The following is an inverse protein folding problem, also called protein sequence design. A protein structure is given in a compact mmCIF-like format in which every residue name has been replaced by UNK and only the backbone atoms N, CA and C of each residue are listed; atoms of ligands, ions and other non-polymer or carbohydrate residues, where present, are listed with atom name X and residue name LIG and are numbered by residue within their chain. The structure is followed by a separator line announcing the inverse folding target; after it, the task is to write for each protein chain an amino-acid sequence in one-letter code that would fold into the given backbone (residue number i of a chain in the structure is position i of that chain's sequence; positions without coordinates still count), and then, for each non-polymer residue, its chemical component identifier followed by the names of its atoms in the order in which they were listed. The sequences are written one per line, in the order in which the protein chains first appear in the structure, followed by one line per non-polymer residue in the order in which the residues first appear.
data_IF_383919934472
#
_entry.id   IF_383919934472
#
_cell.length_a   1.000
_cell.length_b   1.000
_cell.length_c   1.000
_cell.angle_alpha   90.00
_cell.angle_beta   90.00
_cell.angle_gamma   90.00
#
_symmetry.space_group_name_H-M   'P 1'
#
loop_
_entity.id
_entity.type
_entity.pdbx_description
1 polymer ?
#
# COMPACT_ATOMS: atom_id res chain seq x y z
N UNK A 1 25.19 8.53 -2.48
CA UNK A 1 23.67 9.07 -1.87
C UNK A 1 22.63 8.07 -1.51
N UNK A 2 22.67 7.41 -0.15
CA UNK A 2 21.94 6.48 0.12
C UNK A 2 20.59 6.65 -0.15
N UNK A 3 19.76 5.95 -1.43
CA UNK A 3 18.30 6.53 -1.04
C UNK A 3 17.54 5.82 0.12
N UNK A 4 16.67 6.58 0.25
CA UNK A 4 15.77 6.43 1.23
C UNK A 4 15.15 5.06 1.31
N UNK A 5 15.20 4.05 2.36
CA UNK A 5 14.80 2.79 2.42
C UNK A 5 13.20 3.05 2.31
N UNK A 6 13.10 3.77 3.01
CA UNK A 6 11.12 3.97 3.05
C UNK A 6 10.66 4.42 1.34
N UNK A 7 11.27 4.94 0.58
CA UNK A 7 11.56 5.03 -1.09
C UNK A 7 11.63 3.42 -2.11
N UNK A 8 12.70 2.79 -1.02
CA UNK A 8 13.13 1.44 -2.08
C UNK A 8 11.81 0.22 -1.85
N UNK A 9 11.52 0.42 -0.54
CA UNK A 9 10.28 -0.46 -0.05
C UNK A 9 9.10 -0.14 -0.25
N UNK A 10 8.45 1.65 -0.61
CA UNK A 10 7.20 1.61 -1.03
C UNK A 10 7.60 1.39 -2.92
N UNK A 11 8.50 1.27 -3.78
CA UNK A 11 8.61 0.17 -4.88
C UNK A 11 8.18 -1.14 -4.89
N UNK A 12 8.82 -1.51 -4.07
CA UNK A 12 8.87 -3.02 -4.07
C UNK A 12 7.02 -2.88 -4.00
N UNK A 13 6.24 -2.01 -3.29
CA UNK A 13 5.01 -1.95 -2.70
C UNK A 13 3.84 -1.56 -4.78
N UNK A 14 4.57 -0.76 -5.12
CA UNK A 14 4.42 -0.21 -6.60
C UNK A 14 4.25 -1.40 -7.55
N UNK A 15 5.93 -2.32 -7.59
CA UNK A 15 5.97 -3.11 -8.31
C UNK A 15 4.78 -4.44 -8.35
N UNK A 16 4.59 -4.84 -6.89
CA UNK A 16 4.08 -6.01 -6.21
C UNK A 16 2.23 -5.60 -6.86
N UNK A 17 1.34 -4.37 -6.70
CA UNK A 17 0.46 -3.99 -6.73
C UNK A 17 0.38 -3.95 -8.62
N UNK A 18 1.81 -3.42 -9.15
CA UNK A 18 1.50 -2.90 -10.84
C UNK A 18 1.68 -4.56 -11.50
N UNK A 19 2.21 -5.46 -10.74
CA UNK A 19 2.66 -6.67 -11.49
C UNK A 19 1.04 -7.78 -11.64
N UNK A 20 0.73 -7.60 -9.82
CA UNK A 20 -0.50 -8.16 -9.87
C UNK A 20 -1.88 -7.97 -10.88
N UNK A 21 -1.65 -6.33 -11.29
CA UNK A 21 -2.68 -5.64 -11.55
C UNK A 21 -2.84 -6.45 -13.39
N UNK A 22 -1.45 -6.29 -13.78
CA UNK A 22 -1.02 -6.55 -14.75
C UNK A 22 -1.65 -8.15 -15.06
N UNK A 23 -1.57 -9.22 -14.36
CA UNK A 23 -1.74 -10.50 -14.02
C UNK A 23 -2.96 -10.65 -14.34
N UNK A 24 -4.09 -9.76 -13.53
CA UNK A 24 -5.31 -9.62 -13.17
C UNK A 24 -6.09 -9.11 -14.72
N UNK A 25 -5.38 -8.30 -15.03
CA UNK A 25 -5.91 -7.98 -16.10
C UNK A 25 -5.76 -8.19 -17.82
N UNK A 26 -4.90 -9.07 -18.02
CA UNK A 26 -4.56 -10.24 -18.73
C UNK A 26 -5.30 -11.93 -19.14
N UNK A 27 -5.56 -12.00 -17.51
CA UNK A 27 -6.78 -13.39 -17.46
C UNK A 27 -7.86 -12.57 -17.42
N UNK A 28 -8.21 -11.18 -17.47
CA UNK A 28 -9.13 -10.73 -17.65
C UNK A 28 -10.57 -10.93 -16.08
N UNK A 29 -9.85 -10.73 -15.42
CA UNK A 29 -10.68 -10.65 -13.73
C UNK A 29 -10.12 -8.70 -13.12
N UNK A 30 -9.62 -8.46 -13.66
CA UNK A 30 -9.51 -6.81 -13.28
C UNK A 30 -10.81 -6.23 -12.88
N UNK A 31 -12.26 -6.46 -13.45
CA UNK A 31 -13.53 -6.25 -12.96
C UNK A 31 -13.94 -6.24 -11.55
N UNK A 32 -13.58 -7.78 -11.22
CA UNK A 32 -13.59 -8.13 -9.99
C UNK A 32 -12.88 -7.40 -8.73
N UNK A 33 -13.60 -6.65 -8.19
CA UNK A 33 -13.88 -5.45 -7.05
C UNK A 33 -13.24 -6.49 -5.75
N UNK A 34 -13.39 -7.80 -5.72
CA UNK A 34 -13.03 -8.12 -4.23
C UNK A 34 -11.61 -8.77 -4.38
N UNK A 35 -10.55 -8.98 -5.81
CA UNK A 35 -9.53 -9.38 -6.40
C UNK A 35 -8.58 -7.97 -5.28
N UNK A 36 -9.31 -6.75 -5.31
CA UNK A 36 -8.59 -5.88 -4.94
C UNK A 36 -7.84 -5.57 -3.36
N UNK A 37 -8.66 -6.78 -2.35
CA UNK A 37 -8.59 -6.68 -1.19
C UNK A 37 -6.87 -7.30 -1.30
N UNK A 38 -6.89 -8.22 -1.95
CA UNK A 38 -5.24 -8.58 -1.85
C UNK A 38 -4.23 -7.74 -2.14
N UNK A 39 -4.57 -5.98 -2.57
CA UNK A 39 -3.60 -5.14 -2.67
C UNK A 39 -2.76 -5.00 -1.54
N UNK A 40 -3.62 -5.38 0.03
CA UNK A 40 -3.60 -4.90 1.13
C UNK A 40 -2.29 -5.86 1.37
N UNK A 41 -2.41 -7.15 0.85
CA UNK A 41 -1.14 -7.78 1.22
C UNK A 41 0.37 -7.41 1.22
N UNK A 42 0.31 -6.84 -0.57
CA UNK A 42 1.67 -6.00 -0.84
C UNK A 42 1.91 -5.26 -0.20
N UNK A 43 0.94 -4.01 0.43
CA UNK A 43 1.21 -3.10 1.16
C UNK A 43 1.70 -3.75 2.79
N UNK A 44 1.44 -4.44 3.28
CA UNK A 44 1.90 -4.87 4.52
C UNK A 44 2.78 -5.88 4.46
N UNK A 45 3.47 -6.49 3.31
CA UNK A 45 4.71 -6.91 3.00
C UNK A 45 5.87 -5.75 3.39
N UNK A 46 5.75 -4.67 2.25
CA UNK A 46 6.30 -3.54 2.36
C UNK A 46 6.82 -2.52 3.57
N UNK A 47 5.17 -2.15 3.97
CA UNK A 47 5.02 -1.86 5.15
C UNK A 47 6.18 -2.83 6.40
N UNK A 48 5.80 -4.01 6.38
CA UNK A 48 6.74 -4.87 7.33
C UNK A 48 8.53 -4.81 7.08
N UNK A 49 8.69 -4.57 5.89
CA UNK A 49 10.08 -5.04 5.68
C UNK A 49 11.05 -3.53 5.84
N UNK A 50 10.11 -2.43 5.49
CA UNK A 50 10.49 -1.10 6.16
C UNK A 50 10.90 -1.04 8.24
N UNK A 51 9.55 -1.86 8.68
CA UNK A 51 10.34 -2.08 10.00
C UNK A 51 11.06 -2.76 10.48
N UNK A 52 11.01 -4.21 9.98
CA UNK A 52 12.36 -4.94 10.07
C UNK A 52 13.55 -4.48 9.78
N UNK A 53 13.85 -3.62 9.04
CA UNK A 53 14.63 -2.46 8.17
C UNK A 53 15.43 -1.86 9.55
N UNK A 54 14.50 -1.14 9.74
CA UNK A 54 14.48 -0.20 10.78
C UNK A 54 14.91 -0.90 12.42
N UNK A 55 14.35 -1.85 12.15
CA UNK A 55 14.37 -3.00 13.81
C UNK A 55 16.26 -3.25 13.62
N UNK A 56 16.70 -3.66 12.64
CA UNK A 56 18.18 -4.25 11.99
C UNK A 56 18.85 -3.22 12.42
N UNK A 57 18.49 -1.63 12.21
CA UNK A 57 19.95 -0.53 12.24
C UNK A 57 19.73 -0.11 13.79
N UNK A 58 18.78 -0.90 14.43
CA UNK A 58 18.72 -0.84 15.98
C UNK A 58 18.08 0.33 16.31
N UNK A 59 17.21 1.15 15.43
CA UNK A 59 15.86 2.34 16.06
C UNK A 59 15.15 1.20 16.26
N UNK A 60 15.30 1.81 18.24
CA UNK A 60 13.94 1.01 18.53
C UNK A 60 13.40 1.95 19.39
N UNK A 61 12.87 3.54 18.41
CA UNK A 61 11.74 4.11 18.85
C UNK A 61 10.69 3.79 18.49
N UNK A 62 9.34 3.47 18.44
CA UNK A 62 8.23 2.21 18.36
C UNK A 62 7.65 3.42 17.58
N UNK A 63 7.64 4.81 17.83
CA UNK A 63 6.95 6.07 17.26
C UNK A 63 7.55 6.77 15.78
N UNK A 64 8.95 6.38 15.81
CA UNK A 64 9.84 6.88 14.83
C UNK A 64 9.72 6.06 13.69
N UNK A 65 9.54 4.24 14.03
CA UNK A 65 9.39 3.39 13.28
C UNK A 65 7.86 3.10 12.54
N UNK A 66 6.84 3.29 13.31
CA UNK A 66 5.60 3.93 13.03
C UNK A 66 5.51 4.70 11.95
N UNK A 67 6.07 6.12 12.34
CA UNK A 67 5.84 6.76 11.01
C UNK A 67 6.81 6.45 9.36
N UNK A 68 7.68 6.29 9.74
CA UNK A 68 8.78 5.59 8.91
C UNK A 68 7.46 4.49 7.93
N UNK A 69 7.20 3.56 8.51
CA UNK A 69 5.93 2.63 8.03
C UNK A 69 4.97 2.97 7.46
N UNK A 70 4.23 3.94 7.90
CA UNK A 70 3.03 4.78 7.63
C UNK A 70 3.53 5.46 6.01
N UNK A 71 4.79 6.25 6.49
CA UNK A 71 5.11 6.75 5.46
C UNK A 71 5.85 6.05 4.13
N UNK A 72 6.23 4.61 4.11
CA UNK A 72 6.71 3.82 3.16
C UNK A 72 4.93 3.59 2.73
N UNK A 73 4.30 3.06 3.64
CA UNK A 73 2.66 2.33 2.92
C UNK A 73 2.15 3.48 2.19
N UNK A 74 2.49 5.19 2.40
CA UNK A 74 1.31 6.08 1.48
C UNK A 74 2.10 6.56 0.47
N UNK A 75 3.29 6.86 0.56
CA UNK A 75 4.10 6.39 -0.78
C UNK A 75 3.87 5.55 -2.32
N UNK A 76 3.79 3.98 -1.42
CA UNK A 76 3.90 2.73 -1.99
C UNK A 76 2.19 3.14 -3.00
N UNK A 77 1.57 3.38 -1.99
CA UNK A 77 -0.36 3.44 -2.30
C UNK A 77 -0.28 4.56 -3.60
N UNK A 78 0.27 6.14 -2.96
CA UNK A 78 -0.18 7.02 -4.31
C UNK A 78 0.61 6.92 -5.50
N UNK A 79 1.76 6.30 -5.07
CA UNK A 79 2.54 5.81 -6.88
C UNK A 79 2.09 4.51 -7.07
N UNK A 80 1.29 3.73 -6.46
CA UNK A 80 0.36 3.18 -7.26
C UNK A 80 -0.81 3.75 -7.93
N UNK A 81 -1.51 4.05 -7.70
CA UNK A 81 -3.03 5.10 -7.95
C UNK A 81 -2.13 6.00 -9.20
N UNK A 82 -0.77 6.79 -9.02
CA UNK A 82 -0.12 7.42 -10.08
C UNK A 82 -0.13 6.53 -11.49
N UNK A 83 0.61 5.47 -10.96
CA UNK A 83 1.45 4.69 -12.27
C UNK A 83 -0.50 3.89 -12.84
N UNK A 84 -1.41 3.53 -11.82
CA UNK A 84 -2.89 3.29 -13.10
C UNK A 84 -3.51 4.05 -13.64
N UNK A 85 -3.20 5.70 -13.31
CA UNK A 85 -3.96 6.87 -13.62
C UNK A 85 -3.13 6.92 -15.20
N UNK A 86 -1.69 6.84 -14.96
CA UNK A 86 -0.76 6.87 -16.52
C UNK A 86 -1.29 5.89 -17.11
N UNK A 87 -1.47 4.49 -16.78
CA UNK A 87 -1.22 3.28 -17.76
C UNK A 87 -2.95 3.33 -18.27
N UNK A 88 -3.58 3.96 -17.82
CA UNK A 88 -5.43 4.12 -17.81
C UNK A 88 -5.37 5.20 -19.33
N UNK A 89 -4.83 6.24 -19.19
CA UNK A 89 -4.29 6.63 -20.28
C UNK A 89 -3.95 6.32 -21.56
N UNK A 90 -2.63 5.49 -21.40
CA UNK A 90 -2.64 5.01 -22.26
C UNK A 90 -3.18 4.12 -23.19
N UNK A 91 -3.94 3.03 -21.81
CA UNK A 91 -4.90 1.98 -22.85
C UNK A 91 -6.34 2.63 -23.64
N UNK A 92 -6.56 4.01 -23.71
CA UNK A 92 -7.79 4.45 -23.69
C UNK A 92 -8.66 4.86 -22.83
N UNK A 93 -7.99 5.50 -22.03
CA UNK A 93 -8.62 6.22 -21.07
C UNK A 93 -9.81 5.84 -19.71
N UNK A 94 -10.85 6.98 -20.43
CA UNK A 94 -11.99 6.65 -19.69
C UNK A 94 -13.10 5.24 -20.14
N UNK A 95 -12.65 4.77 -21.46
CA UNK A 95 -13.18 3.66 -22.03
C UNK A 95 -12.57 2.43 -21.26
N UNK A 96 -11.59 2.70 -20.97
CA UNK A 96 -10.67 1.46 -20.38
C UNK A 96 -11.08 1.45 -18.76
N UNK A 97 -11.25 2.27 -17.65
CA UNK A 97 -11.87 2.36 -16.96
C UNK A 97 -12.81 1.62 -16.69
N UNK A 98 -14.12 2.28 -17.64
CA UNK A 98 -15.28 1.69 -17.48
C UNK A 98 -15.23 0.05 -17.88
N UNK A 99 -14.78 0.05 -18.57
CA UNK A 99 -14.16 -2.32 -18.18
C UNK A 99 -13.80 -2.41 -17.22
N UNK A 100 -13.04 -1.97 -15.97
CA UNK A 100 -12.96 -2.21 -14.48
C UNK A 100 -13.87 -1.46 -13.38
N UNK A 101 -14.94 -0.57 -14.18
CA UNK A 101 -15.97 -0.01 -13.10
C UNK A 101 -16.67 -0.34 -12.68
N UNK A 102 -18.04 -1.74 -12.92
CA UNK A 102 -19.36 -2.27 -13.12
C UNK A 102 -19.41 -2.35 -11.72
N UNK A 103 -19.10 -2.10 -10.41
CA UNK A 103 -19.03 -1.97 -9.01
C UNK A 103 -18.60 -1.69 -8.40
N UNK A 104 -17.78 -0.37 -8.50
CA UNK A 104 -17.19 0.78 -7.75
C UNK A 104 -18.26 1.23 -6.77
N UNK A 105 -17.80 2.33 -5.35
CA UNK A 105 -18.67 2.64 -4.33
C UNK A 105 -19.71 3.77 -5.04
N UNK A 106 -18.98 4.38 -6.28
CA UNK A 106 -20.43 5.68 -6.74
C UNK A 106 -20.64 4.99 -8.43
N UNK A 107 -21.82 4.36 -8.00
CA UNK A 107 -22.66 3.66 -9.21
C UNK A 107 -22.67 4.60 -10.46
N UNK A 108 -22.51 4.27 -12.00
CA UNK A 108 -22.40 5.82 -12.93
C UNK A 108 -21.43 4.86 -14.22
N UNK A 109 -20.84 5.71 -15.14
CA UNK A 109 -19.87 5.54 -15.83
C UNK A 109 -18.91 7.14 -14.73
N UNK A 110 -17.51 5.86 -14.14
CA UNK A 110 -16.96 6.96 -13.22
C UNK A 110 -15.82 7.06 -15.16
N UNK A 111 -15.19 8.53 -14.10
CA UNK A 111 -14.04 9.12 -15.22
C UNK A 111 -13.05 8.32 -14.36
N UNK A 112 -11.68 8.35 -15.03
CA UNK A 112 -10.59 7.92 -14.70
C UNK A 112 -10.01 8.58 -13.57
N UNK A 113 -10.72 9.73 -13.03
CA UNK A 113 -10.21 10.99 -12.01
C UNK A 113 -11.15 10.31 -10.52
N UNK A 114 -12.81 9.65 -11.18
CA UNK A 114 -13.07 9.67 -9.86
C UNK A 114 -13.09 8.18 -9.71
N UNK A 115 -12.67 7.21 -10.01
CA UNK A 115 -12.33 5.63 -10.04
C UNK A 115 -11.08 6.05 -8.94
N UNK A 116 -9.82 6.81 -9.59
CA UNK A 116 -8.45 7.06 -8.92
C UNK A 116 -8.73 7.56 -7.85
N UNK A 117 -9.29 8.38 -7.15
CA UNK A 117 -9.97 9.10 -6.30
C UNK A 117 -10.27 8.12 -5.09
N UNK A 118 -11.06 7.77 -5.57
CA UNK A 118 -11.95 6.22 -4.39
C UNK A 118 -10.86 4.87 -4.34
N UNK A 119 -10.02 5.10 -5.27
CA UNK A 119 -8.85 3.74 -4.83
C UNK A 119 -7.66 4.46 -3.98
N UNK A 120 -7.14 6.03 -4.18
CA UNK A 120 -6.41 6.61 -3.42
C UNK A 120 -7.38 6.70 -1.89
N UNK A 121 -8.39 6.53 -1.69
CA UNK A 121 -8.75 6.92 -0.35
C UNK A 121 -8.89 5.47 0.48
N UNK A 122 -9.37 3.93 -0.22
CA UNK A 122 -9.41 2.95 0.08
C UNK A 122 -7.80 2.65 0.74
N UNK A 123 -6.82 2.93 -0.25
CA UNK A 123 -5.46 2.51 -0.28
C UNK A 123 -4.44 3.39 1.16
N UNK A 124 -5.19 4.45 1.39
CA UNK A 124 -4.92 5.61 2.33
C UNK A 124 -5.78 4.30 3.67
N UNK A 125 -7.07 4.23 3.48
CA UNK A 125 -7.64 3.49 5.01
C UNK A 125 -6.89 2.34 5.17
N UNK A 126 -6.35 1.66 3.78
CA UNK A 126 -5.59 0.19 4.23
C UNK A 126 -3.86 0.90 4.93
N UNK A 127 -3.61 1.73 4.27
CA UNK A 127 -2.18 1.91 4.90
C UNK A 127 -2.25 2.14 6.06
N UNK A 128 -3.01 2.72 6.73
CA UNK A 128 -3.52 3.46 8.44
C UNK A 128 -3.31 2.61 9.03
N UNK A 129 -4.48 1.27 8.94
CA UNK A 129 -4.92 -0.23 9.25
C UNK A 129 -3.65 -0.60 9.42
N UNK A 130 -3.11 -1.14 8.31
CA UNK A 130 -1.99 -2.11 8.16
C UNK A 130 -0.74 -1.41 8.89
N UNK A 131 -0.78 0.04 9.09
CA UNK A 131 0.77 0.17 10.05
C UNK A 131 0.33 0.00 11.64
N UNK A 132 -0.90 0.56 11.20
CA UNK A 132 -1.29 0.12 13.20
C UNK A 132 -1.32 -1.37 13.80
N UNK A 133 -1.70 -1.68 12.69
CA UNK A 133 -1.45 -3.76 13.10
C UNK A 133 -0.34 -4.26 13.06
N UNK A 134 0.89 -3.51 11.70
CA UNK A 134 1.97 -3.76 12.41
C UNK A 134 2.64 -3.36 13.86
N UNK A 135 2.31 -2.18 14.03
CA UNK A 135 3.13 -1.62 15.17
C UNK A 135 2.71 -2.31 16.52
N UNK A 136 0.98 -2.79 16.98
CA UNK A 136 1.23 -3.72 17.60
C UNK A 136 1.18 -5.09 17.57
N UNK A 137 1.71 -5.64 16.44
CA UNK A 137 2.30 -6.78 16.50
C UNK A 137 4.55 -6.97 16.51
N UNK A 138 4.71 -5.69 16.58
CA UNK A 138 5.72 -5.46 16.66
C UNK A 138 6.34 -4.74 18.04
N UNK A 139 5.42 -4.24 18.72
CA UNK A 139 5.42 -3.91 20.27
C UNK A 139 6.00 -5.05 21.18
N UNK A 140 4.98 -5.92 20.65
CA UNK A 140 5.25 -7.54 21.74
C UNK A 140 7.01 -7.51 21.67
N UNK A 141 7.74 -7.25 20.27
CA UNK A 141 8.96 -7.69 20.40
C UNK A 141 9.81 -6.16 21.16
N UNK A 142 9.06 -5.41 21.19
CA UNK A 142 9.88 -4.11 21.58
C UNK A 142 9.73 -4.27 23.00
N UNK A 143 8.59 -4.69 23.79
CA UNK A 143 8.38 -5.39 25.23
C UNK A 143 9.36 -5.54 26.30
N UNK A 144 10.58 -6.46 25.54
CA UNK A 144 11.61 -6.31 26.40
C UNK A 144 12.62 -5.55 27.01
N UNK A 145 11.76 -4.22 26.76
CA UNK A 145 12.65 -2.52 27.01
C UNK A 145 11.33 -2.46 28.22
N UNK A 146 10.01 -2.66 28.36
CA UNK A 146 9.20 -2.44 29.30
C UNK A 146 9.41 -2.92 30.75
N UNK A 147 9.64 -3.94 30.84
CA UNK A 147 9.91 -5.20 32.38
C UNK A 147 11.19 -4.71 32.72
N UNK A 148 12.10 -4.10 32.25
CA UNK A 148 13.21 -4.60 33.17
C UNK A 148 13.29 -3.18 34.70
N UNK A 149 12.12 -2.91 34.42
CA UNK A 149 12.20 -2.34 35.99
C UNK A 149 11.92 -3.27 37.32
N UNK A 150 13.44 -3.69 37.87
CA UNK A 150 13.68 -4.46 39.06
C UNK A 150 12.64 -4.04 39.83
N UNK A 151 12.05 -5.40 39.90
CA UNK A 151 11.50 -5.80 41.78
C UNK A 151 12.29 -6.22 42.55
#
# INVERSE_FOLDING_TARGET
MKIPKELVNGWIIVLGIGLYFLVMELLGLADIYLLRVFNVLFIFYGTNRTLKANFIEGKKSLGSNGMSALLTAIIGVFLSVVALISYSYFKGGDEYIATLSKTFLFGGEPSIMTYSISLLFEGFSSAVIVTFILMLLWDTRYRSDKHSVKV
#
